data_IF_863184781693
#
_entry.id   IF_863184781693
#
_cell.length_a   1.000
_cell.length_b   1.000
_cell.length_c   1.000
_cell.angle_alpha   90.00
_cell.angle_beta   90.00
_cell.angle_gamma   90.00
#
_symmetry.space_group_name_H-M   'P 1'
#
loop_
_entity.id
_entity.type
_entity.pdbx_description
1 polymer ?
#
# COMPACT_ATOMS: atom_id res chain seq x y z
N UNK A 1 3.33 1.74 8.88
CA UNK A 1 2.09 2.17 8.09
C UNK A 1 1.39 1.42 7.32
N UNK A 2 1.63 0.10 6.65
CA UNK A 2 0.92 -1.26 6.25
C UNK A 2 -0.33 -1.54 7.10
N UNK A 3 0.21 -1.59 8.21
CA UNK A 3 -0.65 -2.29 9.49
C UNK A 3 -1.53 -1.29 9.78
N UNK A 4 -1.20 0.16 9.94
CA UNK A 4 -1.75 1.32 10.38
C UNK A 4 -2.93 1.81 8.98
N UNK A 5 -2.77 1.66 7.63
CA UNK A 5 -3.24 1.91 6.87
C UNK A 5 -4.19 0.76 6.08
N UNK A 6 -4.10 -0.41 6.61
CA UNK A 6 -4.64 -1.50 6.16
C UNK A 6 -4.84 -1.70 4.86
N UNK A 7 -3.82 -1.73 3.93
CA UNK A 7 -3.96 -1.61 2.38
C UNK A 7 -3.11 -3.30 2.19
N UNK A 8 -3.11 -3.90 2.62
CA UNK A 8 -2.47 -4.87 2.36
C UNK A 8 -2.57 -6.04 3.54
N UNK A 9 -2.27 -7.47 2.80
CA UNK A 9 -2.13 -8.72 4.01
C UNK A 9 -0.94 -9.38 4.65
N UNK A 10 -0.63 -10.05 5.32
CA UNK A 10 0.57 -10.45 5.73
C UNK A 10 0.36 -12.13 5.19
N UNK A 11 1.26 -12.42 5.01
CA UNK A 11 1.29 -14.23 5.11
C UNK A 11 2.21 -15.01 5.99
N UNK A 12 1.60 -15.85 6.71
CA UNK A 12 2.34 -16.31 7.80
C UNK A 12 3.37 -17.00 7.23
N UNK A 13 4.72 -17.06 8.02
CA UNK A 13 5.91 -18.10 7.46
C UNK A 13 5.61 -19.23 8.97
N UNK A 14 6.29 -20.13 8.04
CA UNK A 14 6.73 -21.41 8.31
C UNK A 14 7.96 -21.30 10.02
N UNK A 15 7.59 -21.85 10.52
CA UNK A 15 9.04 -21.97 11.37
C UNK A 15 10.60 -21.92 10.32
N UNK A 16 10.45 -22.35 9.45
CA UNK A 16 11.57 -22.58 8.41
C UNK A 16 12.00 -21.05 8.34
N UNK A 17 11.28 -20.65 7.76
CA UNK A 17 11.12 -18.58 7.95
C UNK A 17 10.43 -19.12 6.40
N UNK A 18 10.26 -19.62 5.38
CA UNK A 18 9.62 -20.23 4.33
C UNK A 18 8.36 -19.97 4.51
N UNK A 19 7.58 -19.62 3.42
CA UNK A 19 6.40 -19.23 3.08
C UNK A 19 5.85 -20.90 2.35
N UNK A 20 4.64 -21.35 3.22
CA UNK A 20 4.20 -22.67 2.56
C UNK A 20 3.07 -22.10 1.27
N UNK A 21 2.95 -23.35 0.56
CA UNK A 21 1.83 -22.80 -1.05
C UNK A 21 0.19 -22.24 -0.22
N UNK A 22 -0.12 -22.83 0.93
CA UNK A 22 -1.17 -22.96 1.48
C UNK A 22 -1.33 -21.63 2.14
N UNK A 23 -0.39 -20.79 2.44
CA UNK A 23 -0.08 -19.89 3.44
C UNK A 23 -0.75 -18.39 2.32
N UNK A 24 0.59 -18.83 1.40
CA UNK A 24 0.07 -18.17 0.27
C UNK A 24 -1.22 -17.71 -0.32
N UNK A 25 -1.84 -19.41 -0.72
CA UNK A 25 -3.06 -18.84 -1.37
C UNK A 25 -4.30 -18.37 -0.76
N UNK A 26 -4.17 -18.55 0.52
CA UNK A 26 -4.95 -18.21 1.34
C UNK A 26 -5.04 -16.55 1.60
N UNK A 27 -4.03 -15.94 1.65
CA UNK A 27 -3.60 -14.73 1.30
C UNK A 27 -4.19 -14.17 0.59
N UNK A 28 -4.31 -14.93 -0.97
CA UNK A 28 -4.16 -14.38 -2.19
C UNK A 28 -5.64 -14.38 -2.06
N UNK A 29 -6.18 -15.41 -1.76
CA UNK A 29 -8.25 -15.47 -1.99
C UNK A 29 -8.55 -14.78 -0.83
N UNK A 30 -8.07 -14.36 0.28
CA UNK A 30 -8.36 -13.31 1.17
C UNK A 30 -8.95 -12.37 0.98
N UNK A 31 -7.82 -11.65 -0.53
CA UNK A 31 -8.33 -10.30 -0.71
C UNK A 31 -8.65 -10.14 -2.19
N UNK A 32 -8.73 -11.89 -3.13
CA UNK A 32 -9.12 -11.50 -4.39
C UNK A 32 -10.64 -12.35 -4.53
N UNK A 33 -11.05 -12.85 -3.31
CA UNK A 33 -12.36 -13.53 -3.40
C UNK A 33 -13.16 -12.10 -2.98
N UNK A 34 -14.28 -11.88 -3.82
CA UNK A 34 -15.34 -11.26 -3.64
C UNK A 34 -16.24 -10.99 -2.84
N UNK A 35 -16.79 -9.90 -2.34
CA UNK A 35 -17.49 -9.51 -0.84
C UNK A 35 -16.76 -10.45 0.39
N UNK A 36 -15.62 -10.32 0.38
CA UNK A 36 -14.85 -10.76 1.53
C UNK A 36 -14.84 -9.62 2.30
N UNK A 37 -14.85 -9.62 3.28
CA UNK A 37 -15.03 -8.07 4.21
C UNK A 37 -13.60 -7.39 4.21
N UNK A 38 -12.57 -8.42 4.79
CA UNK A 38 -10.96 -8.17 4.14
C UNK A 38 -11.01 -7.30 3.10
N UNK A 39 -11.10 -8.06 2.25
CA UNK A 39 -10.66 -7.98 0.70
C UNK A 39 -11.26 -6.49 0.41
N UNK A 40 -12.51 -6.50 0.69
CA UNK A 40 -12.94 -5.33 0.58
C UNK A 40 -12.95 -4.04 1.30
N UNK A 41 -12.01 -3.91 2.55
CA UNK A 41 -11.48 -3.16 2.82
C UNK A 41 -9.93 -2.74 2.96
N UNK A 42 -9.56 -3.97 2.31
CA UNK A 42 -8.07 -3.57 1.81
C UNK A 42 -8.34 -2.15 0.33
N UNK A 43 -9.04 -3.33 -0.30
CA UNK A 43 -9.33 -2.45 -1.55
C UNK A 43 -9.45 -1.08 -1.56
N UNK A 44 -10.20 -0.59 -0.75
CA UNK A 44 -11.59 1.02 -0.63
C UNK A 44 -9.85 1.09 0.04
N UNK A 45 -9.14 0.94 0.99
CA UNK A 45 -8.18 1.89 1.58
C UNK A 45 -6.71 2.07 0.50
N UNK A 46 -6.82 1.11 0.00
CA UNK A 46 -5.83 0.76 -0.93
C UNK A 46 -6.03 2.28 -2.55
N UNK A 47 -7.31 2.16 -2.78
CA UNK A 47 -8.00 3.10 -3.54
C UNK A 47 -8.01 4.14 -2.66
N UNK A 48 -7.82 4.59 -1.66
CA UNK A 48 -7.92 5.84 -1.19
C UNK A 48 -6.95 6.58 -0.76
N UNK A 49 -5.80 5.52 -0.58
CA UNK A 49 -4.16 5.57 -0.63
C UNK A 49 -3.57 6.03 -1.73
N UNK A 50 -4.04 5.31 -2.87
CA UNK A 50 -3.77 5.98 -4.06
C UNK A 50 -4.03 7.23 -4.50
N UNK A 51 -5.76 7.45 -4.33
CA UNK A 51 -6.02 9.22 -4.04
C UNK A 51 -5.15 10.19 -3.85
N UNK A 52 -5.45 9.46 -2.40
CA UNK A 52 -4.47 10.44 -1.76
C UNK A 52 -2.95 11.10 -1.95
N UNK A 53 -2.46 9.76 -2.31
CA UNK A 53 -0.85 10.22 -3.18
C UNK A 53 -0.78 10.70 -4.52
N UNK A 54 -1.48 10.29 -5.50
CA UNK A 54 -2.15 11.00 -6.83
C UNK A 54 -2.77 12.39 -6.87
N UNK A 55 -3.03 12.84 -5.40
CA UNK A 55 -3.73 13.92 -6.00
C UNK A 55 -2.87 14.94 -6.16
N UNK A 56 -3.50 15.73 -7.54
CA UNK A 56 -2.81 16.83 -7.88
C UNK A 56 -1.60 17.80 -7.06
N UNK A 57 -0.67 18.11 -6.75
CA UNK A 57 0.11 19.06 -6.39
C UNK A 57 0.69 18.31 -5.18
N UNK A 58 0.71 17.53 -4.67
CA UNK A 58 1.34 16.72 -3.42
C UNK A 58 3.05 16.23 -4.02
N UNK A 59 2.75 15.45 -4.71
CA UNK A 59 4.15 15.16 -5.27
C UNK A 59 4.96 16.60 -6.42
N UNK A 60 4.15 16.92 -7.32
CA UNK A 60 4.74 18.43 -7.80
C UNK A 60 5.14 19.19 -6.54
N UNK A 61 4.19 19.66 -5.91
CA UNK A 61 4.80 20.60 -5.03
C UNK A 61 6.02 20.54 -3.80
N UNK A 62 6.15 18.88 -3.53
CA UNK A 62 7.27 19.05 -2.89
C UNK A 62 8.33 19.00 -4.28
N UNK A 63 8.69 18.25 -5.06
CA UNK A 63 9.43 18.67 -5.96
C UNK A 63 9.80 20.04 -6.31
N UNK A 64 8.95 20.56 -6.74
CA UNK A 64 8.89 22.22 -7.03
C UNK A 64 9.48 23.28 -5.94
N UNK A 65 9.03 22.78 -4.95
CA UNK A 65 9.72 23.74 -3.26
C UNK A 65 11.29 23.05 -3.23
N UNK A 66 11.47 21.96 -3.76
CA UNK A 66 12.98 21.55 -3.40
C UNK A 66 13.69 21.74 -4.90
N UNK A 67 13.42 22.27 -5.95
CA UNK A 67 13.83 23.06 -6.66
C UNK A 67 14.04 24.28 -6.73
N UNK A 68 12.99 24.76 -6.69
CA UNK A 68 13.04 26.25 -5.69
C UNK A 68 14.20 26.16 -4.62
N UNK A 69 14.24 25.58 -3.80
CA UNK A 69 15.39 25.53 -3.25
C UNK A 69 16.86 25.37 -3.63
N UNK A 70 17.21 24.76 -4.40
CA UNK A 70 17.86 24.32 -5.21
C UNK A 70 18.51 26.07 -5.68
N UNK A 71 17.65 26.33 -6.36
CA UNK A 71 17.68 27.78 -7.26
C UNK A 71 18.18 28.91 -6.79
N UNK A 72 17.58 28.78 -5.22
CA UNK A 72 18.01 30.13 -3.88
C UNK A 72 19.42 29.73 -3.78
N UNK A 73 20.16 28.40 -4.20
CA UNK A 73 21.33 28.29 -3.22
C UNK A 73 23.16 28.74 -4.59
N UNK A 74 22.10 29.00 -5.87
CA UNK A 74 23.15 29.40 -6.93
C UNK A 74 22.62 30.93 -7.27
#
# INVERSE_FOLDING_TARGET
MSEELEVSVEVKREETGWFSKENISGAVRSVMENDTELGNLVRRNHAKLKESLLSSGIISGYANKYVEALEKLV
#
